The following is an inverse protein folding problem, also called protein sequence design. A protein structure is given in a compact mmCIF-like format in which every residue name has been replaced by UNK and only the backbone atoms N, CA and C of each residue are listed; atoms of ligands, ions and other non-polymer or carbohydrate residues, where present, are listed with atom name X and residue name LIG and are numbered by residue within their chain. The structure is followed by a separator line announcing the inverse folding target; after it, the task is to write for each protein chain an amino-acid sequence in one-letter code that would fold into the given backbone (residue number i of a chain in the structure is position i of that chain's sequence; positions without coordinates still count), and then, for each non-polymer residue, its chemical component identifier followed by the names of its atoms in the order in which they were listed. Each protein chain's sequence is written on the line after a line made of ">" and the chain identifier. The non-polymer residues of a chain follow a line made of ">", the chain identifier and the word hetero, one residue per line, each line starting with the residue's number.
data_IF_607194054231
#
_entry.id   IF_607194054231
#
_cell.length_a   1.000
_cell.length_b   1.000
_cell.length_c   1.000
_cell.angle_alpha   90.00
_cell.angle_beta   90.00
_cell.angle_gamma   90.00
#
_symmetry.space_group_name_H-M   'P 1'
#
loop_
_entity.id
_entity.type
_entity.pdbx_description
1 polymer ?
#
# COMPACT_ATOMS: atom_id res chain seq x y z
N UNK A 1 2.08 7.00 -30.52
CA UNK A 1 3.28 6.41 -29.87
C UNK A 1 2.30 6.13 -28.61
N UNK A 2 2.65 4.86 -28.46
CA UNK A 2 2.05 4.58 -26.76
C UNK A 2 3.06 5.32 -25.74
N UNK A 3 2.61 5.57 -24.68
CA UNK A 3 3.73 5.96 -23.81
C UNK A 3 3.33 4.48 -23.01
N UNK A 4 4.90 3.97 -23.09
CA UNK A 4 4.82 2.96 -21.65
C UNK A 4 5.53 3.92 -20.69
N UNK A 5 4.42 3.74 -19.49
CA UNK A 5 4.74 4.39 -18.16
C UNK A 5 5.39 3.10 -17.32
N UNK A 6 6.13 4.03 -16.54
CA UNK A 6 7.76 3.10 -15.80
C UNK A 6 7.01 3.55 -14.84
N UNK A 7 6.97 1.83 -13.60
CA UNK A 7 6.08 1.68 -12.64
C UNK A 7 7.12 1.53 -11.49
N UNK A 8 7.42 1.95 -10.06
CA UNK A 8 8.09 1.15 -9.52
C UNK A 8 6.95 1.07 -8.35
N UNK A 9 6.79 -0.56 -7.75
CA UNK A 9 6.48 -0.43 -6.20
C UNK A 9 7.39 -0.53 -5.50
N UNK A 10 7.40 0.27 -4.19
CA UNK A 10 7.96 0.75 -3.11
C UNK A 10 7.03 0.01 -1.80
N UNK A 11 7.67 -0.84 -1.27
CA UNK A 11 7.59 -1.46 0.00
C UNK A 11 7.98 -1.28 1.33
N UNK A 12 7.66 -0.33 2.12
CA UNK A 12 8.01 0.40 3.38
C UNK A 12 8.17 -0.91 4.49
N UNK A 13 9.12 -1.04 4.72
CA UNK A 13 9.00 -2.26 5.95
C UNK A 13 9.94 -1.38 7.44
N UNK A 14 9.84 -1.25 8.45
CA UNK A 14 10.08 -1.07 9.51
C UNK A 14 10.28 -2.56 10.29
N UNK A 15 11.53 -2.31 11.19
CA UNK A 15 11.59 -2.90 12.42
C UNK A 15 10.77 -2.78 13.69
N UNK A 16 11.02 -1.46 13.85
CA UNK A 16 10.35 -0.77 15.41
C UNK A 16 8.96 -1.25 14.97
N UNK A 17 8.34 -1.83 15.64
CA UNK A 17 6.62 -1.95 15.37
C UNK A 17 5.91 -1.93 17.34
N UNK A 18 5.72 -1.10 17.98
CA UNK A 18 5.08 -0.74 18.94
C UNK A 18 4.47 -2.39 19.43
N UNK A 19 3.36 -2.71 18.42
CA UNK A 19 2.66 -4.06 18.59
C UNK A 19 3.37 -5.29 18.14
N UNK A 20 4.11 -5.46 17.24
CA UNK A 20 4.80 -6.81 16.55
C UNK A 20 6.36 -6.24 15.84
N UNK A 21 7.20 -6.37 16.99
CA UNK A 21 8.46 -6.13 16.37
C UNK A 21 9.12 -6.94 15.13
N UNK A 22 9.92 -6.76 14.37
CA UNK A 22 10.29 -7.47 12.86
C UNK A 22 9.19 -8.06 12.44
N UNK A 23 8.01 -7.64 12.43
CA UNK A 23 6.83 -8.05 11.55
C UNK A 23 7.23 -8.60 10.27
N UNK A 24 7.93 -7.86 9.05
CA UNK A 24 8.39 -7.54 8.41
C UNK A 24 9.25 -9.44 8.07
N UNK A 25 10.04 -9.41 8.73
CA UNK A 25 10.95 -10.89 8.84
C UNK A 25 9.60 -12.11 9.70
N UNK A 26 8.59 -12.06 9.98
CA UNK A 26 7.98 -12.79 10.21
C UNK A 26 7.66 -13.90 9.22
N UNK A 27 7.74 -15.56 9.21
CA UNK A 27 8.03 -16.65 8.64
C UNK A 27 6.11 -17.17 7.99
N UNK A 28 5.62 -16.98 7.39
CA UNK A 28 4.32 -17.73 6.71
C UNK A 28 5.02 -18.58 5.42
N UNK A 29 4.59 -19.72 5.56
CA UNK A 29 5.05 -21.02 5.17
C UNK A 29 6.23 -20.87 4.70
N UNK A 30 7.18 -20.29 5.19
CA UNK A 30 8.81 -20.78 5.06
C UNK A 30 9.19 -19.49 4.21
N UNK A 31 8.54 -18.32 3.90
CA UNK A 31 9.14 -16.68 3.02
C UNK A 31 8.31 -16.07 4.44
N UNK A 32 9.02 -15.14 4.31
CA UNK A 32 9.06 -13.83 5.34
C UNK A 32 8.27 -13.45 4.62
N UNK A 33 7.18 -12.60 5.49
CA UNK A 33 5.92 -11.62 5.25
C UNK A 33 6.03 -10.66 3.73
N UNK A 34 7.41 -9.51 4.29
CA UNK A 34 8.06 -8.71 3.02
C UNK A 34 8.68 -9.37 2.12
N UNK A 35 9.08 -10.71 1.99
CA UNK A 35 9.38 -11.18 0.55
C UNK A 35 8.12 -11.70 0.18
N UNK A 36 6.73 -12.23 1.13
CA UNK A 36 5.56 -12.53 -0.19
C UNK A 36 4.92 -11.25 -1.17
N UNK A 37 5.08 -10.21 0.08
CA UNK A 37 4.40 -8.93 -0.56
C UNK A 37 5.53 -8.70 -1.81
N UNK A 38 6.57 -8.97 -2.33
CA UNK A 38 7.58 -8.78 -3.21
C UNK A 38 7.29 -8.96 -3.84
N UNK A 39 6.86 -10.72 -4.11
CA UNK A 39 6.73 -11.28 -5.20
C UNK A 39 5.11 -11.31 -5.42
N UNK A 40 4.34 -10.75 -4.56
CA UNK A 40 3.05 -10.52 -5.26
C UNK A 40 3.40 -9.72 -6.29
N UNK A 41 3.65 -8.60 -5.48
CA UNK A 41 3.73 -7.28 -6.43
C UNK A 41 4.63 -7.64 -7.61
N UNK A 42 5.83 -8.22 -7.96
CA UNK A 42 6.49 -9.05 -9.20
C UNK A 42 5.56 -9.33 -9.97
N UNK A 43 4.22 -10.28 -9.73
CA UNK A 43 3.74 -11.22 -10.58
C UNK A 43 2.73 -10.39 -11.25
N UNK A 44 2.80 -9.62 -11.33
CA UNK A 44 2.04 -8.35 -12.41
C UNK A 44 2.95 -7.53 -13.95
N UNK A 45 2.72 -7.73 -14.67
CA UNK A 45 3.60 -7.37 -15.93
C UNK A 45 3.52 -5.83 -16.19
N UNK A 46 2.97 -4.77 -15.34
CA UNK A 46 2.74 -3.63 -15.36
C UNK A 46 3.67 -2.95 -14.25
N UNK A 47 4.48 -3.68 -13.70
CA UNK A 47 5.59 -3.13 -12.75
C UNK A 47 7.01 -3.86 -13.26
N UNK A 48 8.00 -2.59 -13.50
CA UNK A 48 8.88 -2.61 -13.81
C UNK A 48 9.98 -2.90 -12.82
N UNK A 49 9.71 -2.34 -11.12
CA UNK A 49 10.68 -2.37 -10.26
C UNK A 49 9.60 -2.43 -8.91
N UNK A 50 10.11 -3.24 -8.06
CA UNK A 50 9.34 -3.61 -6.73
C UNK A 50 11.15 -3.30 -5.87
N UNK A 51 11.35 -2.85 -4.71
CA UNK A 51 11.75 -2.33 -3.84
C UNK A 51 11.09 -2.26 -2.57
N UNK A 52 12.35 -2.50 -1.43
CA UNK A 52 11.88 -2.23 0.02
C UNK A 52 12.68 -1.14 0.24
N UNK A 53 11.80 -0.46 0.85
CA UNK A 53 12.24 0.76 1.76
C UNK A 53 12.61 0.26 3.23
N UNK A 54 13.66 0.51 3.80
CA UNK A 54 13.65 0.26 5.30
C UNK A 54 15.00 0.91 6.15
N UNK A 55 14.62 1.14 7.39
CA UNK A 55 15.51 1.77 8.11
C UNK A 55 16.49 0.43 8.83
N UNK A 56 15.98 -0.60 8.71
CA UNK A 56 16.67 -1.64 9.54
C UNK A 56 17.83 -2.47 8.58
N UNK A 57 19.17 -2.82 9.00
CA UNK A 57 20.08 -3.37 8.41
C UNK A 57 19.58 -5.10 8.29
N UNK A 58 18.92 -5.67 9.32
CA UNK A 58 18.37 -7.41 9.50
C UNK A 58 17.47 -7.19 8.39
N UNK A 59 16.20 -6.27 7.81
CA UNK A 59 15.56 -6.58 6.60
C UNK A 59 16.12 -6.28 5.68
N UNK A 60 17.16 -5.42 5.42
CA UNK A 60 18.12 -4.90 4.54
C UNK A 60 19.03 -6.32 3.95
N UNK A 61 19.16 -7.04 4.68
CA UNK A 61 19.94 -8.13 4.38
C UNK A 61 19.75 -8.90 3.90
N UNK A 62 18.65 -9.51 4.45
CA UNK A 62 17.32 -10.09 4.63
C UNK A 62 16.82 -10.08 3.13
N UNK A 63 16.24 -8.92 2.53
CA UNK A 63 15.72 -8.71 1.25
C UNK A 63 16.70 -8.93 -0.08
N UNK A 64 17.72 -8.73 0.42
CA UNK A 64 18.58 -8.76 -0.62
C UNK A 64 19.35 -10.52 -0.61
N UNK A 65 19.11 -11.19 0.21
CA UNK A 65 19.56 -12.51 0.51
C UNK A 65 18.30 -13.23 -0.45
N UNK A 66 16.84 -12.72 -0.27
CA UNK A 66 15.87 -13.31 -1.33
C UNK A 66 16.32 -12.81 -2.87
N UNK A 67 16.94 -12.00 -3.18
CA UNK A 67 16.88 -11.44 -4.57
C UNK A 67 16.41 -10.14 -4.83
N UNK A 68 15.51 -9.37 -3.66
CA UNK A 68 14.72 -7.96 -4.03
C UNK A 68 16.13 -6.64 -3.67
N UNK A 69 15.63 -5.63 -4.52
CA UNK A 69 16.53 -4.48 -4.33
C UNK A 69 15.57 -3.56 -2.72
N UNK A 70 16.33 -3.35 -2.25
CA UNK A 70 16.73 -2.45 -1.26
C UNK A 70 17.07 -1.16 -0.78
N UNK A 71 16.33 -0.03 -0.37
CA UNK A 71 16.78 1.66 -0.21
C UNK A 71 16.81 1.78 1.51
N UNK A 72 17.97 2.01 2.06
CA UNK A 72 18.14 2.27 3.65
C UNK A 72 17.53 3.81 3.39
N UNK A 73 16.63 3.80 4.30
CA UNK A 73 15.82 5.26 4.72
C UNK A 73 16.20 5.91 6.08
N UNK A 74 15.96 6.87 6.42
CA UNK A 74 15.80 7.62 8.01
C UNK A 74 15.17 6.38 8.65
N UNK A 75 15.41 6.41 10.29
CA UNK A 75 14.49 6.18 11.25
C UNK A 75 12.76 6.65 11.66
N UNK A 76 13.78 8.44 11.24
CA UNK A 76 12.78 9.13 11.77
C UNK A 76 11.18 9.20 11.06
N UNK A 77 11.00 8.68 9.69
CA UNK A 77 9.67 8.33 9.03
C UNK A 77 8.05 8.48 10.21
N UNK A 78 7.64 8.98 10.50
CA UNK A 78 6.47 9.22 10.94
C UNK A 78 5.54 8.11 10.35
N UNK A 79 5.81 7.75 8.76
CA UNK A 79 4.38 6.98 7.90
C UNK A 79 5.05 6.16 6.99
N UNK A 80 4.68 5.15 6.10
CA UNK A 80 5.20 4.23 5.09
C UNK A 80 5.27 5.07 3.66
N UNK A 81 4.66 6.06 3.43
CA UNK A 81 4.51 6.94 2.80
C UNK A 81 5.96 7.96 2.81
N UNK A 82 6.17 8.49 3.58
CA UNK A 82 7.15 9.45 3.69
C UNK A 82 8.51 8.22 3.46
N UNK A 83 8.30 7.58 3.84
CA UNK A 83 9.37 6.54 3.67
C UNK A 83 9.95 6.31 2.31
N UNK A 84 8.45 5.50 1.37
CA UNK A 84 8.58 5.72 0.17
C UNK A 84 8.99 6.80 -0.72
N UNK A 85 8.47 7.89 -0.22
CA UNK A 85 9.11 9.34 -0.84
C UNK A 85 10.48 9.63 -0.90
N UNK A 86 11.40 9.20 0.20
CA UNK A 86 12.97 8.89 0.30
C UNK A 86 13.66 8.24 -0.22
N UNK A 87 12.74 6.58 -0.56
CA UNK A 87 13.28 6.08 -1.75
C UNK A 87 13.17 6.15 -2.99
N UNK A 88 11.86 6.72 -3.29
CA UNK A 88 12.19 7.03 -4.58
C UNK A 88 13.01 8.54 -5.08
N UNK A 89 13.34 9.40 -3.87
CA UNK A 89 14.55 10.24 -4.28
C UNK A 89 15.49 9.75 -4.09
N UNK A 90 15.69 8.72 -3.50
CA UNK A 90 17.31 8.14 -3.88
C UNK A 90 17.27 7.29 -4.96
N UNK A 91 16.76 6.95 -5.91
CA UNK A 91 16.80 6.23 -7.31
C UNK A 91 17.14 7.58 -8.23
N UNK A 92 18.34 6.76 -9.22
CA UNK A 92 18.58 7.38 -10.19
C UNK A 92 17.67 6.93 -11.39
N UNK A 93 16.77 5.91 -11.17
CA UNK A 93 16.08 5.88 -12.65
C UNK A 93 14.73 6.68 -12.24
N UNK A 94 13.90 7.27 -13.38
CA UNK A 94 12.77 8.13 -13.06
C UNK A 94 11.43 6.93 -13.44
N UNK A 95 10.09 7.07 -12.54
CA UNK A 95 9.80 6.32 -12.85
C UNK A 95 8.32 7.33 -12.81
N UNK A 96 6.73 7.11 -14.00
CA UNK A 96 5.85 7.24 -14.07
C UNK A 96 4.79 7.56 -12.86
N UNK A 97 4.98 6.44 -12.37
CA UNK A 97 3.83 5.90 -11.56
C UNK A 97 4.58 5.14 -10.44
N UNK A 98 4.32 5.51 -8.57
CA UNK A 98 4.86 5.09 -7.86
C UNK A 98 3.76 4.29 -6.61
N UNK A 99 3.83 3.08 -6.76
CA UNK A 99 2.88 2.37 -5.88
C UNK A 99 3.40 1.86 -4.64
N UNK A 100 2.76 2.41 -3.66
CA UNK A 100 3.36 2.39 -1.97
C UNK A 100 2.39 0.55 -1.73
N UNK A 101 2.59 -0.52 -1.74
CA UNK A 101 2.35 -1.77 -1.14
C UNK A 101 2.77 -1.89 0.27
N UNK A 102 1.69 -1.60 0.92
CA UNK A 102 2.03 -2.06 2.83
C UNK A 102 3.22 -3.55 2.80
N UNK A 103 4.07 -3.38 3.55
CA UNK A 103 5.34 -4.53 3.93
C UNK A 103 4.11 -5.76 4.61
N UNK A 104 2.64 -5.11 5.17
CA UNK A 104 2.24 -6.25 5.66
C UNK A 104 1.20 -7.13 4.86
N UNK A 105 0.38 -6.43 3.83
CA UNK A 105 -0.33 -7.12 2.82
C UNK A 105 0.87 -8.69 2.04
N UNK A 106 0.88 -9.48 2.73
CA UNK A 106 1.75 -11.03 2.27
C UNK A 106 0.93 -11.40 1.06
N UNK A 107 -0.61 -11.23 1.27
CA UNK A 107 -1.24 -11.86 -0.29
C UNK A 107 -2.34 -10.83 -0.90
N UNK A 108 -1.40 -9.81 -1.02
CA UNK A 108 -2.00 -8.99 -1.78
C UNK A 108 -2.03 -9.08 -3.64
N UNK A 109 -3.29 -9.47 -3.77
CA UNK A 109 -3.64 -9.58 -5.04
C UNK A 109 -2.98 -8.70 -6.15
N UNK A 110 -1.97 -9.48 -7.40
CA UNK A 110 -1.03 -8.74 -8.68
C UNK A 110 -2.32 -7.89 -9.19
N UNK A 111 -3.38 -8.57 -9.18
CA UNK A 111 -4.50 -7.60 -9.55
C UNK A 111 -5.03 -6.75 -9.35
N UNK A 112 -4.92 -6.52 -7.77
CA UNK A 112 -5.37 -5.22 -7.48
C UNK A 112 -4.30 -3.71 -7.68
N UNK A 113 -2.99 -4.54 -7.50
CA UNK A 113 -1.80 -3.91 -8.13
C UNK A 113 -1.88 -2.96 -9.61
N UNK A 114 -2.38 -3.79 -10.56
CA UNK A 114 -2.67 -3.68 -12.23
C UNK A 114 -3.95 -2.53 -12.24
N UNK A 115 -5.37 -2.96 -10.87
CA UNK A 115 -5.97 -2.09 -10.93
C UNK A 115 -5.83 -0.22 -10.51
N UNK A 116 -4.90 -0.29 -9.83
CA UNK A 116 -4.53 0.62 -9.24
C UNK A 116 -3.25 1.65 -10.50
N UNK A 117 -3.10 0.87 -10.57
CA UNK A 117 -2.03 1.13 -12.12
C UNK A 117 -2.82 1.78 -13.23
N UNK A 118 -3.76 0.80 -13.97
CA UNK A 118 -5.11 1.17 -14.54
C UNK A 118 -5.84 2.56 -14.29
N UNK A 119 -6.30 3.27 -13.12
CA UNK A 119 -6.86 3.74 -12.54
C UNK A 119 -6.03 5.79 -13.01
N UNK A 120 -4.96 5.36 -13.21
CA UNK A 120 -3.99 6.44 -13.91
C UNK A 120 -4.59 6.73 -15.19
N UNK A 121 -4.80 8.46 -15.48
CA UNK A 121 -5.21 8.96 -16.85
C UNK A 121 -4.08 10.09 -16.43
N UNK A 122 -3.76 11.01 -17.84
CA UNK A 122 -3.15 12.42 -17.97
C UNK A 122 -3.63 13.26 -16.67
N UNK A 123 -4.41 12.88 -16.08
CA UNK A 123 -5.44 14.18 -14.86
C UNK A 123 -5.28 13.67 -13.67
N UNK A 124 -5.20 12.45 -13.68
CA UNK A 124 -5.21 11.67 -12.27
C UNK A 124 -4.00 11.75 -11.31
N UNK A 125 -3.43 12.06 -10.07
CA UNK A 125 -2.51 12.52 -9.51
C UNK A 125 -2.01 11.27 -8.36
N UNK A 126 -3.45 11.18 -7.92
CA UNK A 126 -3.05 9.71 -6.73
C UNK A 126 -4.50 8.89 -7.12
N UNK A 127 -4.56 7.50 -6.78
CA UNK A 127 -5.44 6.66 -6.95
C UNK A 127 -4.82 5.27 -5.57
N UNK A 128 -6.53 5.09 -4.99
CA UNK A 128 -6.27 4.39 -4.04
C UNK A 128 -7.18 3.32 -4.40
N UNK A 129 -6.96 2.26 -3.73
CA UNK A 129 -8.04 1.04 -4.11
C UNK A 129 -9.43 1.32 -2.74
N UNK A 130 -10.34 0.90 -2.80
CA UNK A 130 -11.34 1.07 -2.06
C UNK A 130 -12.30 -0.15 -2.12
N UNK A 131 -12.85 -0.49 -0.73
CA UNK A 131 -13.80 -1.64 -0.99
C UNK A 131 -15.44 -1.29 -0.40
N UNK A 132 -16.70 -1.30 -0.97
CA UNK A 132 -17.67 -1.21 -0.29
C UNK A 132 -17.69 -2.25 1.03
N UNK A 133 -18.31 -1.46 2.18
CA UNK A 133 -18.63 -1.63 3.49
C UNK A 133 -19.85 -2.20 3.59
N UNK A 134 -20.00 -3.68 3.93
CA UNK A 134 -21.16 -4.39 3.79
C UNK A 134 -21.59 -5.09 5.23
N UNK A 135 -20.87 -4.36 6.09
CA UNK A 135 -21.54 -4.69 7.86
C UNK A 135 -21.08 -3.94 8.60
N UNK A 136 -21.94 -3.78 9.71
CA UNK A 136 -22.21 -2.29 10.59
C UNK A 136 -20.89 -2.48 11.57
N UNK A 137 -20.05 -3.55 11.92
CA UNK A 137 -18.58 -3.68 12.50
C UNK A 137 -17.74 -3.39 11.75
N UNK A 138 -17.58 -2.95 10.07
CA UNK A 138 -16.71 -2.86 9.47
C UNK A 138 -16.62 -0.97 9.87
N UNK A 139 -18.22 -0.73 9.47
CA UNK A 139 -18.66 0.68 9.20
C UNK A 139 -17.87 1.29 10.35
N UNK A 140 -18.58 0.76 12.38
CA UNK A 140 -17.82 1.48 13.40
C UNK A 140 -16.65 1.22 13.52
N UNK A 141 -15.79 0.20 13.02
CA UNK A 141 -14.54 0.03 13.15
C UNK A 141 -13.41 1.38 12.66
N UNK A 142 -13.13 2.25 14.35
CA UNK A 142 -12.12 3.49 13.73
C UNK A 142 -10.82 3.00 12.85
N UNK A 143 -10.27 1.36 13.06
CA UNK A 143 -8.94 1.11 12.06
C UNK A 143 -9.52 1.31 11.00
N UNK A 144 -10.85 1.18 10.51
CA UNK A 144 -11.14 1.26 8.89
C UNK A 144 -11.13 2.18 8.31
N UNK A 145 -10.86 2.95 7.54
CA UNK A 145 -10.63 4.72 6.88
C UNK A 145 -12.13 4.20 5.70
N UNK A 146 -13.38 5.25 6.42
CA UNK A 146 -14.32 5.27 5.60
C UNK A 146 -14.07 6.18 4.25
N UNK A 147 -14.22 5.98 2.72
CA UNK A 147 -14.13 6.76 1.95
C UNK A 147 -15.34 7.42 1.01
N UNK A 148 -15.64 8.78 1.06
CA UNK A 148 -16.92 9.32 0.36
C UNK A 148 -16.43 9.47 -1.04
N UNK A 149 -17.23 8.93 -2.06
CA UNK A 149 -17.00 8.95 -3.38
C UNK A 149 -17.71 9.90 -4.22
N UNK A 150 -17.43 10.35 -5.35
CA UNK A 150 -18.54 11.23 -6.13
C UNK A 150 -19.23 10.95 -6.88
N UNK A 151 -19.97 11.15 -7.92
CA UNK A 151 -20.25 9.89 -9.07
C UNK A 151 -19.23 9.46 -9.90
N UNK A 152 -18.53 10.21 -10.02
CA UNK A 152 -17.03 10.34 -10.55
C UNK A 152 -15.79 9.70 -10.08
N UNK A 153 -16.30 8.69 -9.15
CA UNK A 153 -15.12 7.94 -8.10
C UNK A 153 -14.52 8.63 -7.72
N UNK A 154 -14.42 10.11 -7.73
CA UNK A 154 -13.05 10.76 -7.19
C UNK A 154 -13.67 10.54 -5.58
N UNK A 155 -12.42 10.52 -4.90
CA UNK A 155 -12.16 10.23 -3.31
C UNK A 155 -13.08 12.10 -2.84
N UNK A 156 -13.93 12.51 -2.11
CA UNK A 156 -14.56 13.78 -1.53
C UNK A 156 -13.64 13.91 -0.41
N UNK A 157 -13.90 13.16 0.84
CA UNK A 157 -13.26 12.93 2.15
C UNK A 157 -13.11 11.54 2.49
N UNK A 158 -12.36 11.64 3.68
CA UNK A 158 -12.03 10.07 4.45
C UNK A 158 -11.99 10.48 6.09
N UNK A 159 -12.89 9.31 6.71
CA UNK A 159 -12.92 9.59 8.02
C UNK A 159 -12.44 8.34 8.59
N UNK A 160 -11.97 8.36 10.18
CA UNK A 160 -12.38 7.20 10.77
C UNK A 160 -13.86 6.96 11.12
N UNK A 161 -14.40 7.86 11.35
CA UNK A 161 -15.96 7.88 12.18
C UNK A 161 -16.91 7.34 10.95
N UNK A 162 -17.96 6.68 11.58
CA UNK A 162 -18.87 6.37 10.48
C UNK A 162 -19.41 7.11 9.38
N UNK A 163 -19.65 7.38 8.49
CA UNK A 163 -20.27 8.62 7.08
C UNK A 163 -21.13 7.60 6.56
N UNK A 164 -21.93 8.35 5.88
CA UNK A 164 -22.45 9.44 6.25
C UNK A 164 -23.63 9.29 7.52
N UNK A 165 -24.02 10.23 8.45
CA UNK A 165 -24.95 9.63 9.45
C UNK A 165 -26.27 9.42 9.27
N UNK A 166 -27.15 8.65 9.63
CA UNK A 166 -28.30 8.25 8.83
C UNK A 166 -29.11 8.32 9.97
N UNK A 167 -30.11 9.76 10.20
CA UNK A 167 -30.72 10.05 11.06
C UNK A 167 -31.81 9.13 11.61
N UNK A 168 -32.11 8.47 10.27
CA UNK A 168 -34.21 8.23 10.07
C UNK A 168 -33.70 6.15 10.19
N UNK A 169 -32.31 5.62 10.06
CA UNK A 169 -32.21 4.49 10.16
C UNK A 169 -31.84 4.05 11.51
N UNK A 170 -32.08 2.96 11.89
CA UNK A 170 -31.30 2.36 12.93
C UNK A 170 -30.00 1.43 12.96
N UNK A 171 -28.96 1.85 13.91
CA UNK A 171 -27.42 1.46 13.21
C UNK A 171 -27.58 0.17 12.58
N UNK A 172 -28.24 -0.76 12.72
CA UNK A 172 -27.95 -2.48 12.04
C UNK A 172 -28.65 -1.94 10.34
N UNK A 173 -29.03 -1.08 10.29
CA UNK A 173 -29.57 -0.73 8.51
C UNK A 173 -29.09 0.61 8.13
N UNK A 174 -27.65 0.83 8.36
CA UNK A 174 -26.97 1.77 7.82
C UNK A 174 -26.30 1.25 6.68
N UNK A 175 -25.83 -0.16 6.31
CA UNK A 175 -24.78 -0.75 5.36
C UNK A 175 -25.81 -1.14 4.67
N UNK A 176 -26.77 -1.24 4.43
CA UNK A 176 -28.07 -1.61 3.72
C UNK A 176 -28.09 -0.76 1.93
#
# INVERSE_FOLDING_TARGET
>A
MSFVLRTVVIVPARYASTRFPGKPLVEIDGKSMVQRVCEQAQQTNLVDKVIVATDSALISSHVRGVGFDVIMTSENHSSGTERCAEALRSLTEEFDIVINVQGDEPFIAPELIEQVIKGFDETTEIVTAVKKITNIETLLNPNVVKAVLSESNHAMYFSRNAIPYNRDAVLKDWVN
#
